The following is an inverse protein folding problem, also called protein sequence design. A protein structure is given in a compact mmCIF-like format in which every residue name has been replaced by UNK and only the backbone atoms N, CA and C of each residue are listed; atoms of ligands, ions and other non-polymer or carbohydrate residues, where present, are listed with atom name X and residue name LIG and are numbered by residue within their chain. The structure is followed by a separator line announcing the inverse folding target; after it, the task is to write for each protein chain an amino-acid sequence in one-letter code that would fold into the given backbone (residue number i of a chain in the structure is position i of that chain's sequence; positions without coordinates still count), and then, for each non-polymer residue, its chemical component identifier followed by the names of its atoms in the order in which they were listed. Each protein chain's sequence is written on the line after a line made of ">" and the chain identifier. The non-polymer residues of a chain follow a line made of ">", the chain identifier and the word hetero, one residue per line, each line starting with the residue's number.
data_IF_868164946248
#
_entry.id   IF_868164946248
#
_cell.length_a   1.000
_cell.length_b   1.000
_cell.length_c   1.000
_cell.angle_alpha   90.00
_cell.angle_beta   90.00
_cell.angle_gamma   90.00
#
_symmetry.space_group_name_H-M   'P 1'
#
loop_
_entity.id
_entity.type
_entity.pdbx_description
1 polymer ?
#
# COMPACT_ATOMS: atom_id res chain seq x y z
N UNK A 1 -30.66 -28.68 -5.53
CA UNK A 1 -31.98 -28.92 -5.82
C UNK A 1 -31.85 -30.43 -6.00
N UNK A 2 -31.66 -31.59 -4.82
CA UNK A 2 -31.93 -32.54 -5.09
C UNK A 2 -33.75 -33.15 -4.49
N UNK A 3 -34.65 -33.57 -5.32
CA UNK A 3 -35.74 -33.46 -5.12
C UNK A 3 -36.19 -34.89 -3.92
N UNK A 4 -36.03 -34.45 -2.85
CA UNK A 4 -36.57 -35.49 -1.83
C UNK A 4 -37.81 -35.35 -1.60
N UNK A 5 -38.49 -36.21 -2.32
CA UNK A 5 -40.16 -36.92 -2.01
C UNK A 5 -40.29 -37.16 -0.93
N UNK A 6 -41.41 -37.16 -0.15
CA UNK A 6 -41.37 -37.62 1.31
C UNK A 6 -41.95 -39.23 1.37
N UNK A 7 -41.06 -39.74 1.38
CA UNK A 7 -41.17 -41.45 1.81
C UNK A 7 -42.21 -41.58 2.08
N UNK A 8 -43.55 -42.19 1.82
CA UNK A 8 -45.16 -42.96 2.34
C UNK A 8 -44.69 -43.27 4.05
N UNK A 9 -44.98 -43.11 4.95
CA UNK A 9 -44.81 -43.18 6.40
C UNK A 9 -45.54 -44.77 6.55
N UNK A 10 -44.32 -45.61 7.10
CA UNK A 10 -44.36 -46.71 7.56
C UNK A 10 -43.93 -46.55 9.24
N UNK A 11 -45.31 -46.55 9.58
CA UNK A 11 -45.15 -47.25 10.96
C UNK A 11 -43.96 -47.87 11.56
N UNK A 12 -43.36 -47.78 12.46
CA UNK A 12 -42.39 -49.27 13.09
C UNK A 12 -43.65 -49.74 13.82
N UNK A 13 -43.90 -50.54 12.49
CA UNK A 13 -44.71 -51.74 13.15
C UNK A 13 -45.17 -52.32 14.76
N UNK A 14 -43.73 -52.35 14.98
CA UNK A 14 -43.46 -52.74 16.68
C UNK A 14 -44.90 -52.35 17.78
N UNK A 15 -44.97 -50.55 17.91
CA UNK A 15 -45.75 -50.07 18.91
C UNK A 15 -47.06 -50.16 18.58
N UNK A 16 -47.55 -50.14 17.06
CA UNK A 16 -48.63 -50.28 16.71
C UNK A 16 -49.38 -52.01 16.51
N UNK A 17 -48.34 -52.98 16.59
CA UNK A 17 -48.42 -54.06 16.69
C UNK A 17 -48.44 -54.54 18.44
N UNK A 18 -47.28 -53.98 19.10
CA UNK A 18 -47.58 -54.06 20.55
C UNK A 18 -48.74 -54.38 21.26
N UNK A 19 -48.85 -52.70 20.71
CA UNK A 19 -50.62 -52.45 21.89
C UNK A 19 -51.83 -53.47 20.80
N UNK A 20 -51.79 -53.34 19.66
CA UNK A 20 -52.84 -54.59 18.73
C UNK A 20 -52.48 -56.03 19.87
N UNK A 21 -51.53 -56.64 19.86
CA UNK A 21 -51.55 -57.68 20.60
C UNK A 21 -52.05 -57.49 21.79
N UNK A 22 -51.41 -56.59 22.89
CA UNK A 22 -51.99 -56.59 24.20
C UNK A 22 -53.58 -56.09 23.93
N UNK A 23 -54.08 -55.62 22.90
CA UNK A 23 -55.86 -55.72 23.29
C UNK A 23 -56.41 -57.05 22.66
N UNK A 24 -55.44 -57.39 21.64
CA UNK A 24 -55.92 -58.93 21.16
C UNK A 24 -55.81 -60.33 22.58
N UNK A 25 -54.52 -59.68 22.66
CA UNK A 25 -54.34 -60.89 24.47
C UNK A 25 -55.19 -60.82 24.99
N UNK A 26 -56.01 -59.65 25.37
CA UNK A 26 -57.05 -59.13 26.10
C UNK A 26 -58.60 -59.71 25.93
N UNK A 27 -58.60 -59.63 24.69
CA UNK A 27 -59.96 -59.51 23.69
C UNK A 27 -59.89 -61.35 23.85
N UNK A 28 -58.93 -62.18 23.45
CA UNK A 28 -58.81 -63.34 23.68
C UNK A 28 -59.23 -64.38 25.13
N UNK A 29 -59.00 -63.19 26.18
CA UNK A 29 -59.23 -63.96 27.49
C UNK A 29 -60.84 -63.48 27.71
N UNK A 30 -61.64 -62.86 27.01
CA UNK A 30 -62.57 -62.84 27.15
C UNK A 30 -63.64 -63.97 26.46
N UNK A 31 -62.94 -65.05 25.82
CA UNK A 31 -63.68 -65.81 24.83
C UNK A 31 -64.15 -67.14 26.01
N UNK A 32 -62.86 -66.93 27.11
CA UNK A 32 -63.07 -68.26 27.40
C UNK A 32 -63.51 -67.97 29.05
N UNK A 33 -64.76 -67.61 29.24
CA UNK A 33 -65.54 -67.97 30.33
C UNK A 33 -64.99 -67.05 31.35
N UNK A 34 -66.14 -65.65 31.49
CA UNK A 34 -66.39 -65.07 32.84
C UNK A 34 -67.45 -64.18 32.52
N UNK A 35 -68.10 -64.28 33.87
CA UNK A 35 -69.82 -63.91 33.79
C UNK A 35 -70.34 -62.12 33.31
N UNK A 36 -70.99 -61.33 33.45
CA UNK A 36 -71.48 -60.26 32.83
C UNK A 36 -70.91 -59.21 33.68
N UNK A 37 -70.98 -59.24 35.05
CA UNK A 37 -69.75 -58.29 35.62
C UNK A 37 -67.99 -58.47 35.30
N UNK A 38 -67.56 -59.70 34.92
CA UNK A 38 -66.42 -59.61 34.18
C UNK A 38 -65.86 -58.80 32.80
N UNK A 39 -66.87 -58.99 31.86
CA UNK A 39 -67.16 -58.61 30.89
C UNK A 39 -67.05 -57.06 30.60
N UNK A 40 -67.78 -56.26 32.11
CA UNK A 40 -67.87 -55.00 32.14
C UNK A 40 -67.15 -54.38 32.31
N UNK A 41 -65.85 -54.99 33.32
CA UNK A 41 -64.70 -54.66 34.06
C UNK A 41 -63.77 -54.60 32.66
N UNK A 42 -63.34 -55.69 32.37
CA UNK A 42 -62.45 -55.66 31.00
C UNK A 42 -62.48 -54.84 29.89
N UNK A 43 -64.33 -55.05 29.70
CA UNK A 43 -64.45 -53.40 28.58
C UNK A 43 -63.79 -52.05 28.85
N UNK A 44 -63.69 -51.49 30.26
CA UNK A 44 -63.69 -50.48 31.24
C UNK A 44 -62.13 -50.50 30.84
N UNK A 45 -61.56 -51.28 30.79
CA UNK A 45 -59.94 -51.59 30.80
C UNK A 45 -59.53 -51.15 29.25
N UNK A 46 -60.07 -52.03 28.62
CA UNK A 46 -59.93 -51.66 27.26
C UNK A 46 -59.95 -50.47 26.64
N UNK A 47 -60.93 -49.43 27.10
CA UNK A 47 -61.64 -48.43 26.80
C UNK A 47 -60.63 -47.27 27.93
N UNK A 48 -60.04 -47.78 28.35
CA UNK A 48 -59.01 -46.63 28.97
C UNK A 48 -57.57 -47.07 28.49
N UNK A 49 -57.47 -48.05 28.32
CA UNK A 49 -56.12 -48.44 26.93
C UNK A 49 -55.92 -47.76 26.40
N UNK A 50 -57.15 -47.58 25.41
CA UNK A 50 -57.31 -46.77 24.35
C UNK A 50 -57.08 -45.52 24.26
N UNK A 51 -58.26 -44.82 25.47
CA UNK A 51 -57.54 -43.59 25.54
C UNK A 51 -56.25 -42.94 26.04
N UNK A 52 -55.44 -43.71 26.77
CA UNK A 52 -54.17 -43.54 26.89
C UNK A 52 -53.43 -43.40 25.77
N UNK A 53 -53.45 -44.85 24.57
CA UNK A 53 -52.90 -44.76 23.57
C UNK A 53 -53.20 -43.33 22.65
N UNK A 54 -54.75 -43.28 22.47
CA UNK A 54 -54.97 -42.08 21.45
C UNK A 54 -54.19 -40.49 22.13
N UNK A 55 -54.29 -40.38 23.34
CA UNK A 55 -53.37 -39.36 23.89
C UNK A 55 -51.81 -39.32 23.79
N UNK A 56 -51.56 -40.01 23.63
CA UNK A 56 -49.62 -40.00 23.64
C UNK A 56 -49.61 -40.11 21.97
N UNK A 57 -50.42 -40.86 21.35
CA UNK A 57 -50.34 -40.69 19.81
C UNK A 57 -50.93 -39.24 18.66
N UNK A 58 -51.84 -38.74 19.83
CA UNK A 58 -51.96 -37.21 19.32
C UNK A 58 -50.97 -36.11 20.08
N UNK A 59 -50.56 -36.75 20.95
CA UNK A 59 -49.17 -35.78 21.29
C UNK A 59 -48.11 -35.69 20.40
N UNK A 60 -47.62 -37.09 20.41
CA UNK A 60 -46.56 -37.81 19.75
C UNK A 60 -46.77 -37.27 17.92
N UNK A 61 -47.99 -36.89 17.45
CA UNK A 61 -48.35 -36.10 16.02
C UNK A 61 -47.91 -34.67 16.16
N UNK A 62 -48.65 -34.25 17.61
CA UNK A 62 -48.22 -33.19 17.22
C UNK A 62 -47.16 -32.16 17.91
N UNK A 63 -46.13 -33.00 18.43
CA UNK A 63 -44.47 -32.54 18.39
C UNK A 63 -44.08 -33.13 17.27
N UNK A 64 -43.94 -33.66 16.23
CA UNK A 64 -43.87 -34.47 14.69
C UNK A 64 -44.07 -33.25 14.12
N UNK A 65 -45.70 -32.76 13.88
CA UNK A 65 -45.95 -31.49 12.94
C UNK A 65 -44.94 -30.49 13.34
N UNK A 66 -44.96 -30.00 15.15
CA UNK A 66 -44.35 -28.83 15.39
C UNK A 66 -42.33 -28.77 14.89
N UNK A 67 -41.83 -30.07 14.79
CA UNK A 67 -40.74 -30.67 14.86
C UNK A 67 -40.66 -30.38 12.98
N UNK A 68 -41.64 -30.65 12.29
CA UNK A 68 -41.15 -30.18 10.96
C UNK A 68 -41.47 -29.11 10.07
N UNK A 69 -42.43 -28.44 11.18
CA UNK A 69 -43.08 -26.73 10.78
C UNK A 69 -41.26 -26.05 11.52
N UNK A 70 -40.65 -25.97 12.48
CA UNK A 70 -39.27 -25.62 12.56
C UNK A 70 -38.00 -25.96 11.48
N UNK A 71 -38.30 -27.15 11.10
CA UNK A 71 -37.50 -27.47 10.24
C UNK A 71 -37.60 -26.94 8.67
N UNK A 72 -39.11 -26.77 8.28
CA UNK A 72 -39.07 -25.67 7.38
C UNK A 72 -39.00 -24.58 7.43
N UNK A 73 -38.74 -23.55 8.61
CA UNK A 73 -38.90 -22.49 8.93
C UNK A 73 -37.04 -22.00 9.03
N UNK A 74 -35.71 -23.19 9.54
CA UNK A 74 -34.93 -23.45 9.19
C UNK A 74 -34.24 -23.48 7.88
N UNK A 75 -34.43 -24.37 7.37
CA UNK A 75 -34.59 -24.74 5.38
C UNK A 75 -34.70 -23.07 5.02
N UNK A 76 -35.55 -22.62 4.86
CA UNK A 76 -35.76 -21.21 4.34
C UNK A 76 -34.85 -20.17 5.13
N UNK A 77 -34.52 -20.27 6.22
CA UNK A 77 -33.53 -19.13 7.21
C UNK A 77 -32.26 -19.40 6.16
N UNK A 78 -31.80 -20.71 6.14
CA UNK A 78 -30.50 -21.10 5.32
C UNK A 78 -30.46 -20.56 4.39
N UNK A 79 -31.81 -20.70 3.26
CA UNK A 79 -31.93 -19.96 1.84
C UNK A 79 -31.58 -18.67 2.27
N UNK A 80 -32.37 -18.04 2.65
CA UNK A 80 -32.01 -16.91 2.85
C UNK A 80 -30.36 -16.19 3.08
N UNK A 81 -29.75 -16.62 3.95
CA UNK A 81 -29.16 -16.42 4.75
C UNK A 81 -27.31 -17.14 3.68
N UNK A 82 -27.59 -18.12 2.96
CA UNK A 82 -26.96 -18.54 1.64
C UNK A 82 -26.85 -17.25 0.57
N UNK A 83 -28.29 -16.88 0.00
CA UNK A 83 -28.74 -15.59 -0.71
C UNK A 83 -27.56 -14.06 -0.67
N UNK A 84 -27.99 -14.12 0.77
CA UNK A 84 -27.21 -12.97 1.41
C UNK A 84 -25.60 -13.24 1.52
N UNK A 85 -25.07 -14.04 1.60
CA UNK A 85 -23.70 -14.54 1.75
C UNK A 85 -22.86 -14.31 0.51
N UNK A 86 -23.89 -15.28 -0.66
CA UNK A 86 -23.72 -14.71 -2.11
C UNK A 86 -23.52 -13.13 -2.62
N UNK A 87 -24.65 -12.53 -2.16
CA UNK A 87 -24.56 -11.26 -2.57
C UNK A 87 -23.23 -10.49 -1.68
N UNK A 88 -22.91 -10.55 -0.59
CA UNK A 88 -22.16 -9.97 0.15
C UNK A 88 -20.55 -10.32 -1.04
N UNK A 89 -20.43 -11.33 -1.20
CA UNK A 89 -19.17 -12.14 -1.92
C UNK A 89 -19.29 -11.25 -3.71
N UNK A 90 -19.92 -10.98 -4.03
CA UNK A 90 -20.03 -10.36 -5.34
C UNK A 90 -19.79 -8.97 -4.86
N UNK A 91 -20.19 -8.21 -3.76
CA UNK A 91 -19.98 -7.02 -3.58
C UNK A 91 -18.40 -7.07 -3.38
N UNK A 92 -17.76 -7.78 -2.20
CA UNK A 92 -16.18 -7.76 -1.71
C UNK A 92 -15.55 -8.12 -2.80
N UNK A 93 -16.11 -8.79 -4.45
CA UNK A 93 -15.11 -9.34 -5.05
C UNK A 93 -14.91 -7.63 -6.05
N UNK A 94 -16.16 -6.75 -6.08
CA UNK A 94 -16.23 -5.63 -7.15
C UNK A 94 -15.67 -4.74 -6.05
N UNK A 95 -15.52 -4.55 -5.14
CA UNK A 95 -14.24 -3.67 -4.37
C UNK A 95 -13.12 -3.94 -4.80
N UNK A 96 -12.27 -5.31 -4.65
CA UNK A 96 -11.41 -5.57 -4.35
C UNK A 96 -11.11 -5.62 -6.27
N UNK A 97 -11.37 -5.78 -7.09
CA UNK A 97 -11.51 -5.12 -8.24
C UNK A 97 -11.24 -4.33 -8.53
N UNK A 98 -11.85 -3.19 -8.00
CA UNK A 98 -11.59 -1.36 -7.82
C UNK A 98 -10.67 -0.93 -7.71
N UNK A 99 -10.41 -1.69 -6.36
CA UNK A 99 -8.97 -1.35 -5.66
C UNK A 99 -7.75 -1.49 -6.41
N UNK A 100 -7.66 -2.70 -6.93
CA UNK A 100 -6.53 -3.51 -8.06
C UNK A 100 -6.77 -2.44 -9.19
N UNK A 101 -7.22 -2.38 -9.42
CA UNK A 101 -7.14 -0.95 -10.81
C UNK A 101 -7.25 0.25 -10.39
N UNK A 102 -7.19 0.82 -9.24
CA UNK A 102 -6.86 2.52 -9.07
C UNK A 102 -5.06 2.02 -8.29
N UNK A 103 -4.47 0.59 -7.49
CA UNK A 103 -3.37 0.46 -7.48
C UNK A 103 -2.47 0.29 -8.48
N UNK A 104 -2.85 -0.23 -9.69
CA UNK A 104 -2.02 -0.42 -11.07
C UNK A 104 -2.08 0.77 -11.54
N UNK A 105 -3.08 1.69 -11.29
CA UNK A 105 -3.46 3.48 -11.96
C UNK A 105 -1.98 3.84 -10.89
N UNK A 106 -1.79 3.50 -10.35
CA UNK A 106 -1.22 4.51 -8.99
C UNK A 106 0.48 4.11 -9.64
N UNK A 107 0.28 2.36 -9.48
CA UNK A 107 2.16 2.33 -9.81
C UNK A 107 2.43 2.58 -11.29
N UNK A 108 1.66 2.93 -12.14
CA UNK A 108 2.34 3.12 -13.13
C UNK A 108 2.19 4.51 -13.61
N UNK A 109 1.63 5.55 -12.68
CA UNK A 109 2.14 7.02 -12.36
C UNK A 109 3.11 7.12 -11.59
N UNK A 110 3.28 6.10 -10.48
CA UNK A 110 4.85 6.31 -9.87
C UNK A 110 6.22 5.94 -10.75
N UNK A 111 5.77 4.75 -11.85
CA UNK A 111 6.70 4.46 -13.00
C UNK A 111 7.06 6.18 -13.82
N UNK A 112 6.59 6.29 -14.12
CA UNK A 112 6.27 7.75 -14.93
C UNK A 112 7.13 8.35 -14.37
N UNK A 113 6.74 9.16 -12.97
CA UNK A 113 7.32 9.94 -12.25
C UNK A 113 8.55 9.74 -11.91
N UNK A 114 9.07 7.77 -11.80
CA UNK A 114 10.37 8.02 -11.54
C UNK A 114 11.61 7.91 -12.80
N UNK A 115 11.12 7.81 -13.63
CA UNK A 115 11.60 7.92 -15.45
C UNK A 115 11.37 9.78 -15.61
N UNK A 116 10.59 10.15 -14.90
CA UNK A 116 10.72 11.86 -15.23
C UNK A 116 11.86 12.39 -13.96
N UNK A 117 11.79 11.65 -13.16
CA UNK A 117 12.31 11.98 -11.77
C UNK A 117 14.37 11.84 -12.46
N UNK A 118 14.28 10.74 -12.78
CA UNK A 118 15.61 10.04 -13.25
C UNK A 118 16.24 11.18 -14.13
N UNK A 119 15.38 11.94 -14.88
CA UNK A 119 15.70 12.79 -16.38
C UNK A 119 16.10 14.18 -15.64
N UNK A 120 15.30 14.70 -14.78
CA UNK A 120 15.23 16.23 -13.87
C UNK A 120 16.28 15.88 -13.21
N UNK A 121 17.47 16.28 -13.38
CA UNK A 121 18.66 17.03 -12.65
C UNK A 121 17.99 18.18 -11.79
N UNK A 122 17.60 18.58 -10.88
CA UNK A 122 17.59 19.77 -10.31
C UNK A 122 16.39 20.24 -9.96
N UNK A 123 15.22 19.58 -10.16
CA UNK A 123 13.70 20.73 -9.99
C UNK A 123 13.15 20.19 -8.25
N UNK A 124 12.94 21.34 -7.66
CA UNK A 124 11.61 21.48 -6.68
C UNK A 124 10.79 20.66 -6.94
N UNK A 125 9.84 19.90 -6.09
CA UNK A 125 8.85 19.06 -5.74
C UNK A 125 7.46 19.54 -6.80
N UNK A 126 7.31 21.30 -6.50
CA UNK A 126 6.69 21.80 -7.34
C UNK A 126 6.75 21.65 -8.47
N UNK A 127 7.62 21.43 -9.45
CA UNK A 127 8.19 22.01 -10.65
C UNK A 127 7.94 20.18 -10.80
N UNK A 128 8.26 19.08 -10.23
CA UNK A 128 7.50 17.79 -10.38
C UNK A 128 5.93 17.32 -10.78
N UNK A 129 5.50 18.24 -9.80
CA UNK A 129 4.14 18.04 -9.48
C UNK A 129 3.35 18.51 -10.45
N UNK A 130 4.05 19.86 -10.99
CA UNK A 130 3.69 20.35 -12.15
C UNK A 130 3.21 20.00 -13.62
N UNK A 131 4.91 19.01 -13.87
CA UNK A 131 5.26 18.53 -14.85
C UNK A 131 4.33 17.09 -15.31
N UNK A 132 3.83 16.49 -14.18
CA UNK A 132 3.37 14.91 -13.96
C UNK A 132 1.69 15.58 -14.50
N UNK A 133 1.11 17.02 -13.71
CA UNK A 133 0.05 17.73 -13.54
C UNK A 133 -0.18 18.02 -15.52
N UNK A 134 0.40 18.59 -16.36
CA UNK A 134 1.11 19.16 -17.48
C UNK A 134 0.48 18.10 -18.88
N UNK A 135 1.51 17.01 -18.10
CA UNK A 135 1.55 15.70 -19.06
C UNK A 135 -0.15 15.03 -19.06
N UNK A 136 -0.50 14.45 -18.11
CA UNK A 136 -1.72 14.16 -17.87
C UNK A 136 -2.69 14.94 -18.48
N UNK A 137 -2.78 16.03 -18.61
CA UNK A 137 -4.12 17.08 -18.69
C UNK A 137 -3.70 17.28 -20.26
N UNK A 138 -1.82 16.83 -20.85
CA UNK A 138 -1.79 17.60 -22.40
C UNK A 138 -1.91 19.04 -22.60
N UNK A 139 -1.21 19.53 -21.11
CA UNK A 139 -1.48 21.43 -21.43
C UNK A 139 0.05 21.26 -21.82
N UNK A 140 0.94 22.27 -22.45
CA UNK A 140 2.05 22.55 -22.12
C UNK A 140 2.54 23.74 -21.48
N UNK A 141 1.88 24.43 -21.04
CA UNK A 141 1.75 25.55 -20.23
C UNK A 141 1.39 25.13 -18.85
N UNK A 142 2.26 25.72 -17.56
CA UNK A 142 2.00 26.14 -16.00
C UNK A 142 2.28 26.39 -15.11
N UNK A 143 1.41 26.62 -14.09
CA UNK A 143 1.92 27.26 -13.09
C UNK A 143 1.46 26.42 -11.60
N UNK A 144 2.43 26.58 -10.91
CA UNK A 144 1.97 25.75 -9.12
C UNK A 144 1.70 26.83 -8.53
N UNK A 145 0.63 27.84 -8.02
CA UNK A 145 0.90 28.53 -6.83
C UNK A 145 0.23 28.15 -4.91
N UNK A 146 0.72 29.01 -4.71
CA UNK A 146 1.02 28.20 -3.22
C UNK A 146 -1.00 28.77 -2.44
N UNK A 147 -1.68 28.38 -1.80
CA UNK A 147 -2.97 28.54 -1.40
C UNK A 147 -2.89 27.91 0.35
N UNK A 148 -2.40 28.65 0.97
CA UNK A 148 -1.86 28.14 2.09
C UNK A 148 -2.22 29.90 2.81
N UNK A 149 -3.26 29.21 3.97
CA UNK A 149 -3.57 29.95 5.42
C UNK A 149 -4.22 31.45 4.77
N UNK A 150 -4.98 32.33 5.20
CA UNK A 150 -5.86 33.24 5.21
C UNK A 150 -4.17 34.68 5.30
N UNK A 151 -3.42 34.72 6.04
CA UNK A 151 -2.32 35.65 5.99
C UNK A 151 -1.07 35.51 5.48
N UNK A 152 -0.77 34.79 4.67
CA UNK A 152 0.36 34.11 3.20
C UNK A 152 -0.20 34.52 1.99
N UNK A 153 0.33 35.22 1.94
CA UNK A 153 0.28 35.34 0.00
C UNK A 153 0.45 34.60 -1.06
N UNK A 154 -0.67 34.39 -1.64
CA UNK A 154 -0.19 33.15 -3.08
C UNK A 154 1.11 33.78 -3.37
N UNK A 155 1.89 32.77 -3.79
CA UNK A 155 3.01 33.24 -4.40
C UNK A 155 3.35 31.45 -5.28
N UNK A 156 3.81 31.68 -6.74
CA UNK A 156 4.57 30.87 -7.79
C UNK A 156 5.50 30.21 -7.29
N UNK A 157 5.46 28.81 -7.05
CA UNK A 157 6.57 27.79 -6.68
C UNK A 157 7.27 27.16 -7.50
N UNK A 158 6.44 27.15 -9.10
CA UNK A 158 6.53 26.39 -10.13
C UNK A 158 5.82 26.69 -11.47
N UNK A 159 6.42 26.91 -13.20
CA UNK A 159 6.07 27.46 -13.66
C UNK A 159 6.74 27.00 -15.36
N UNK A 160 6.12 26.38 -15.97
CA UNK A 160 6.80 26.19 -17.15
C UNK A 160 6.05 26.76 -18.72
N UNK A 161 6.93 27.36 -19.56
CA UNK A 161 6.61 28.26 -20.08
C UNK A 161 5.42 29.52 -20.03
N UNK A 162 5.67 30.19 -18.66
CA UNK A 162 5.38 31.32 -18.63
C UNK A 162 6.36 32.36 -17.80
N UNK A 163 6.61 33.00 -18.39
CA UNK A 163 7.42 34.12 -18.37
C UNK A 163 7.03 34.95 -16.54
N UNK A 164 8.55 35.33 -16.56
CA UNK A 164 8.71 35.50 -15.09
C UNK A 164 8.53 34.83 -13.86
N UNK A 165 7.97 34.01 -13.81
CA UNK A 165 7.57 32.90 -12.81
C UNK A 165 8.98 31.93 -12.80
N UNK A 166 9.25 31.51 -11.38
CA UNK A 166 8.70 31.58 -10.01
C UNK A 166 8.40 32.91 -9.66
N UNK A 167 9.84 34.08 -10.21
CA UNK A 167 10.66 34.82 -9.22
C UNK A 167 9.60 35.92 -9.16
N UNK A 168 8.52 36.59 -9.99
CA UNK A 168 7.50 37.45 -9.91
C UNK A 168 6.46 36.68 -8.46
N UNK A 169 5.70 37.56 -8.10
CA UNK A 169 4.20 37.72 -7.68
C UNK A 169 3.28 37.09 -8.59
N UNK A 170 2.08 36.23 -7.85
CA UNK A 170 0.93 35.99 -9.53
C UNK A 170 0.58 37.27 -9.33
N UNK A 171 0.20 37.68 -10.50
CA UNK A 171 -0.39 38.82 -11.23
C UNK A 171 -1.94 38.57 -10.84
N UNK A 172 -2.82 39.74 -10.91
CA UNK A 172 -4.41 40.21 -10.01
C UNK A 172 -4.82 38.70 -11.20
N UNK A 173 -4.63 38.37 -12.52
CA UNK A 173 -5.55 37.74 -13.46
C UNK A 173 -5.14 36.20 -12.73
N UNK A 174 -3.85 35.81 -12.40
CA UNK A 174 -3.61 34.39 -11.54
C UNK A 174 -4.21 34.63 -10.58
N UNK A 175 -4.21 35.46 -9.35
CA UNK A 175 -4.84 35.33 -7.90
C UNK A 175 -6.36 35.20 -8.27
N UNK A 176 -6.99 35.84 -9.37
CA UNK A 176 -8.56 35.85 -9.61
C UNK A 176 -9.36 34.41 -10.12
N UNK A 177 -8.00 33.80 -10.74
CA UNK A 177 -8.35 32.44 -10.93
C UNK A 177 -8.36 31.64 -9.68
N UNK A 178 -7.05 31.64 -9.43
CA UNK A 178 -6.78 30.94 -7.79
C UNK A 178 -7.66 31.15 -6.86
N UNK A 179 -8.38 32.31 -6.33
CA UNK A 179 -9.79 32.62 -5.58
C UNK A 179 -10.76 31.97 -5.84
N UNK A 180 -11.10 31.77 -7.16
CA UNK A 180 -12.03 31.40 -7.63
C UNK A 180 -12.24 29.78 -7.51
N UNK A 181 -10.88 29.24 -7.80
CA UNK A 181 -10.47 27.73 -7.51
C UNK A 181 -11.18 27.50 -5.52
N UNK A 182 -10.29 28.28 -5.34
CA UNK A 182 -10.49 27.97 -3.44
C UNK A 182 -11.92 28.27 -3.11
N UNK A 183 -12.62 29.09 -3.55
CA UNK A 183 -13.69 29.70 -3.22
C UNK A 183 -14.86 28.73 -3.61
N UNK A 184 -14.73 28.04 -4.30
CA UNK A 184 -15.70 26.90 -4.92
C UNK A 184 -14.86 25.38 -4.34
N UNK A 185 -13.94 25.26 -4.09
CA UNK A 185 -13.01 23.86 -3.66
C UNK A 185 -13.38 22.88 -5.08
N UNK A 186 -13.20 23.53 -6.13
CA UNK A 186 -13.27 22.38 -7.40
C UNK A 186 -12.77 23.29 -8.34
N UNK A 187 -12.58 22.22 -9.53
CA UNK A 187 -11.83 22.78 -10.58
C UNK A 187 -12.56 24.01 -11.29
N UNK A 188 -11.86 24.45 -11.75
CA UNK A 188 -12.15 25.65 -12.92
C UNK A 188 -11.87 25.12 -14.05
N UNK A 189 -12.61 25.18 -15.37
CA UNK A 189 -11.82 25.25 -16.59
C UNK A 189 -12.56 26.75 -17.34
N UNK A 190 -11.61 27.05 -17.92
CA UNK A 190 -12.13 28.19 -18.76
C UNK A 190 -11.59 28.44 -20.43
N UNK A 191 -12.48 28.55 -21.35
CA UNK A 191 -12.26 28.93 -22.79
C UNK A 191 -11.65 30.43 -23.04
N UNK A 192 -11.82 31.09 -24.27
CA UNK A 192 -11.52 32.27 -24.74
C UNK A 192 -12.54 33.45 -24.33
N UNK A 193 -13.82 32.96 -23.89
CA UNK A 193 -14.89 33.36 -23.64
C UNK A 193 -15.19 33.66 -22.14
N UNK A 194 -14.39 32.84 -21.30
CA UNK A 194 -14.27 33.19 -19.62
C UNK A 194 -13.56 33.81 -19.36
N UNK A 195 -12.20 33.93 -20.08
CA UNK A 195 -10.99 34.30 -20.04
C UNK A 195 -11.29 36.15 -20.45
N UNK A 196 -12.25 36.37 -20.44
CA UNK A 196 -12.56 37.88 -20.97
C UNK A 196 -13.42 38.68 -19.83
N UNK A 197 -14.11 37.62 -18.85
CA UNK A 197 -14.19 38.40 -17.24
C UNK A 197 -13.36 38.30 -16.20
N UNK A 198 -12.08 38.27 -16.50
CA UNK A 198 -11.41 37.82 -15.53
C UNK A 198 -10.23 39.16 -15.76
N UNK A 199 -9.40 39.47 -14.93
CA UNK A 199 -9.02 40.99 -15.17
C UNK A 199 -7.49 40.59 -16.54
N UNK A 200 -7.34 41.55 -16.60
CA UNK A 200 -6.19 41.63 -18.10
C UNK A 200 -4.77 40.20 -17.47
N UNK A 201 -4.40 39.76 -18.30
CA UNK A 201 -3.10 39.03 -17.98
C UNK A 201 -1.76 39.90 -18.41
N UNK A 202 -0.82 39.52 -17.57
CA UNK A 202 0.39 40.15 -18.22
C UNK A 202 1.07 39.94 -18.77
N UNK A 203 1.44 40.66 -19.99
CA UNK A 203 2.05 39.83 -21.09
C UNK A 203 1.76 38.89 -21.83
N UNK A 204 2.46 38.76 -22.94
CA UNK A 204 2.37 37.44 -23.45
C UNK A 204 2.30 36.05 -22.92
N UNK A 205 3.11 35.89 -22.06
CA UNK A 205 2.77 34.48 -21.36
C UNK A 205 1.89 34.36 -20.18
N UNK A 206 0.69 35.35 -20.23
CA UNK A 206 -0.20 34.96 -19.05
C UNK A 206 -1.59 34.77 -20.14
N UNK A 207 -1.03 35.01 -21.54
CA UNK A 207 -2.39 35.20 -22.51
C UNK A 207 -2.90 33.32 -22.92
N UNK A 208 -3.70 32.87 -21.80
CA UNK A 208 -3.79 31.12 -22.48
C UNK A 208 -4.82 31.12 -23.21
N UNK A 209 -5.02 30.31 -23.98
CA UNK A 209 -6.15 30.02 -24.92
C UNK A 209 -7.26 29.46 -24.26
N UNK A 210 -6.71 28.62 -23.53
CA UNK A 210 -7.96 27.74 -22.88
C UNK A 210 -7.01 27.58 -21.35
N UNK A 211 -7.38 27.12 -20.36
CA UNK A 211 -7.33 26.92 -19.02
C UNK A 211 -8.15 25.86 -18.53
N UNK A 212 -7.08 25.24 -17.22
CA UNK A 212 -7.47 24.54 -16.52
C UNK A 212 -7.25 24.80 -14.88
N UNK A 213 -7.72 25.06 -14.05
CA UNK A 213 -7.27 25.60 -12.15
C UNK A 213 -7.96 24.44 -11.74
N UNK A 214 -6.78 24.00 -10.64
CA UNK A 214 -7.52 22.98 -9.68
C UNK A 214 -6.92 23.06 -8.29
N UNK A 215 -7.35 22.62 -7.39
CA UNK A 215 -6.73 22.44 -6.15
C UNK A 215 -5.81 21.33 -5.98
N UNK A 216 -5.09 21.20 -5.32
CA UNK A 216 -3.81 20.18 -5.11
C UNK A 216 -3.18 20.16 -3.67
N UNK A 217 -3.44 19.11 -3.15
CA UNK A 217 -2.84 18.75 -2.09
C UNK A 217 -1.44 18.14 -2.19
N UNK A 218 -1.12 18.69 -0.63
CA UNK A 218 0.49 18.43 -0.95
C UNK A 218 0.72 17.61 1.07
N UNK A 219 0.98 17.02 1.13
CA UNK A 219 1.57 16.22 2.34
C UNK A 219 0.34 16.27 3.58
N UNK A 220 -1.23 15.86 3.00
CA UNK A 220 -2.55 15.92 3.45
C UNK A 220 -2.52 17.37 4.16
N UNK A 221 -2.43 18.02 3.59
CA UNK A 221 -3.26 19.29 3.84
C UNK A 221 -3.43 20.16 2.01
N UNK A 222 -4.20 20.89 1.93
CA UNK A 222 -4.32 21.87 0.30
C UNK A 222 -3.69 22.90 0.79
N UNK A 223 -2.88 22.66 -0.43
CA UNK A 223 -1.57 23.77 -0.08
C UNK A 223 -1.51 24.38 -1.40
N UNK A 224 -1.54 24.08 -2.55
CA UNK A 224 -1.51 24.54 -4.08
C UNK A 224 -2.64 24.37 -4.73
N UNK A 225 -2.18 25.06 -6.07
CA UNK A 225 -3.24 25.25 -6.96
C UNK A 225 -2.64 24.99 -8.04
N UNK A 226 -2.57 24.26 -9.14
CA UNK A 226 -1.96 23.64 -10.55
C UNK A 226 -3.31 24.61 -11.14
N UNK A 227 -2.52 25.44 -11.93
CA UNK A 227 -3.07 25.72 -13.05
C UNK A 227 -2.28 25.70 -14.91
N UNK A 228 -3.07 24.59 -15.60
CA UNK A 228 -2.53 23.82 -16.80
C UNK A 228 -3.15 24.89 -17.24
N UNK A 229 -2.68 25.51 -18.33
CA UNK A 229 -2.59 26.51 -19.59
C UNK A 229 -2.55 25.74 -21.59
N UNK A 230 -3.45 25.98 -22.22
CA UNK A 230 -2.89 25.92 -23.73
C UNK A 230 -2.81 23.83 -23.73
N UNK A 231 -4.24 23.42 -24.21
CA UNK A 231 -4.38 22.33 -23.96
C UNK A 231 -3.56 21.85 -25.18
N UNK A 232 -2.84 21.00 -25.99
CA UNK A 232 -2.28 20.36 -27.04
C UNK A 232 -3.39 20.03 -28.33
N UNK A 233 -4.77 19.39 -27.68
CA UNK A 233 -6.04 19.42 -28.68
C UNK A 233 -6.97 19.16 -27.47
N UNK A 234 -7.92 19.73 -28.46
CA UNK A 234 -9.57 20.32 -27.71
C UNK A 234 -10.01 21.12 -26.62
N UNK A 235 -10.27 20.67 -25.87
CA UNK A 235 -10.71 21.88 -24.29
C UNK A 235 -10.69 20.86 -23.10
N UNK A 236 -10.41 21.55 -22.11
CA UNK A 236 -10.13 20.49 -21.19
C UNK A 236 -11.86 20.12 -20.27
N UNK A 237 -11.97 19.24 -19.77
CA UNK A 237 -13.14 18.49 -18.77
C UNK A 237 -12.99 18.72 -17.76
N UNK A 238 -14.12 19.16 -16.90
CA UNK A 238 -13.90 19.59 -15.80
C UNK A 238 -13.86 18.37 -14.96
N UNK A 239 -14.07 16.93 -15.07
CA UNK A 239 -13.54 15.39 -14.43
C UNK A 239 -12.11 15.44 -13.87
N UNK A 240 -11.34 16.29 -14.23
CA UNK A 240 -9.82 16.66 -14.15
C UNK A 240 -9.32 16.54 -12.13
N UNK A 241 -10.78 17.04 -11.30
CA UNK A 241 -10.54 17.46 -9.95
C UNK A 241 -9.92 16.18 -9.30
N UNK A 242 -10.39 14.90 -9.58
CA UNK A 242 -10.23 13.95 -8.77
C UNK A 242 -8.52 13.64 -9.14
N UNK A 243 -8.54 13.55 -10.65
CA UNK A 243 -7.29 12.82 -11.33
C UNK A 243 -5.99 13.88 -10.52
N UNK A 244 -6.42 15.37 -10.73
CA UNK A 244 -5.24 16.50 -10.36
C UNK A 244 -5.07 15.96 -8.88
N UNK A 245 -6.14 16.17 -7.72
CA UNK A 245 -5.73 15.82 -6.56
C UNK A 245 -5.03 14.44 -6.49
N UNK A 246 -5.33 13.33 -6.76
CA UNK A 246 -4.96 11.72 -6.64
C UNK A 246 -3.08 12.11 -7.14
N UNK A 247 -3.10 12.86 -8.49
CA UNK A 247 -1.77 12.99 -8.89
C UNK A 247 -0.83 13.86 -8.19
N UNK A 248 -0.85 15.30 -7.48
CA UNK A 248 -0.53 15.84 -6.52
C UNK A 248 -0.01 14.90 -4.96
N UNK A 249 -0.92 14.26 -4.65
CA UNK A 249 -1.24 13.25 -3.61
C UNK A 249 0.13 12.52 -3.78
N UNK A 250 0.21 11.67 -5.00
CA UNK A 250 1.22 10.43 -4.95
C UNK A 250 2.33 10.83 -5.21
N UNK A 251 2.56 12.31 -5.90
CA UNK A 251 3.91 12.75 -6.50
C UNK A 251 4.44 12.98 -4.81
N UNK A 252 3.89 14.00 -4.66
CA UNK A 252 3.88 14.54 -3.07
C UNK A 252 5.06 13.34 -2.52
N UNK A 253 3.82 12.17 -1.71
CA UNK A 253 4.25 10.78 -1.18
C UNK A 253 5.39 10.29 -1.61
N UNK A 254 5.63 10.44 -3.26
CA UNK A 254 6.99 9.56 -3.43
C UNK A 254 8.38 10.55 -3.41
N UNK A 255 8.08 11.85 -3.69
CA UNK A 255 9.39 12.67 -3.54
C UNK A 255 9.68 12.71 -1.89
N UNK A 256 9.11 12.66 -1.03
CA UNK A 256 9.32 12.50 0.72
C UNK A 256 9.65 11.62 0.47
N UNK A 257 9.24 10.29 0.42
CA UNK A 257 9.80 8.95 0.43
C UNK A 257 10.93 8.80 -0.12
N UNK A 258 11.49 9.51 -1.09
CA UNK A 258 13.07 9.59 -1.93
C UNK A 258 13.53 10.28 -1.06
N UNK A 259 13.33 11.62 -0.19
CA UNK A 259 13.80 12.20 0.28
C UNK A 259 14.68 11.48 1.95
N UNK A 260 13.47 11.12 2.27
CA UNK A 260 13.56 10.09 3.26
C UNK A 260 14.71 9.17 3.64
N UNK A 261 14.70 8.64 1.83
CA UNK A 261 15.71 7.52 2.13
C UNK A 261 16.73 7.96 1.58
N UNK A 262 17.40 8.86 1.06
CA UNK A 262 18.30 9.74 0.55
C UNK A 262 19.21 10.67 2.05
N UNK A 263 18.25 10.67 3.37
CA UNK A 263 18.79 11.18 4.26
C UNK A 263 19.13 9.87 5.21
N UNK A 264 18.56 8.91 5.26
CA UNK A 264 18.61 7.70 5.64
C UNK A 264 20.21 7.06 5.41
N UNK A 265 20.45 6.85 3.95
CA UNK A 265 21.54 6.95 3.65
C UNK A 265 22.55 7.87 3.69
N UNK A 266 22.46 9.20 3.88
CA UNK A 266 23.33 9.73 4.56
C UNK A 266 24.03 9.32 6.02
N UNK A 267 23.18 9.25 6.62
CA UNK A 267 23.26 8.71 7.82
C UNK A 267 23.98 7.60 8.32
N UNK A 268 23.61 6.92 7.24
CA UNK A 268 24.15 5.52 7.52
C UNK A 268 25.64 5.75 6.88
N UNK A 269 25.87 6.78 6.21
CA UNK A 269 27.33 6.75 5.48
C UNK A 269 28.05 7.76 6.36
N UNK A 270 27.15 8.20 7.54
CA UNK A 270 27.91 8.70 8.49
C UNK A 270 28.14 8.23 9.62
N UNK A 271 27.58 7.24 9.98
CA UNK A 271 27.64 6.43 10.97
C UNK A 271 28.62 5.70 10.72
N UNK A 272 28.73 4.90 9.66
CA UNK A 272 29.97 3.77 9.20
C UNK A 272 30.99 4.58 9.03
N UNK A 273 31.28 5.92 8.78
CA UNK A 273 32.54 6.76 8.85
C UNK A 273 33.14 6.98 10.12
N UNK A 274 31.70 7.53 11.14
CA UNK A 274 31.62 7.71 12.51
C UNK A 274 32.36 6.41 13.34
N UNK A 275 32.20 5.01 12.90
CA UNK A 275 32.73 3.92 13.18
C UNK A 275 33.96 3.86 12.64
N UNK A 276 34.28 3.77 11.75
CA UNK A 276 35.66 3.80 10.58
C UNK A 276 36.68 4.74 11.30
N UNK A 277 36.18 6.04 11.24
CA UNK A 277 37.10 6.80 12.74
C UNK A 277 37.63 6.37 13.60
N UNK A 278 36.73 5.80 14.72
CA UNK A 278 36.50 5.41 15.87
C UNK A 278 38.01 4.02 15.58
N UNK A 279 37.65 3.03 15.02
CA UNK A 279 38.94 2.34 14.71
C UNK A 279 40.30 2.67 14.21
N UNK A 280 40.51 4.14 13.45
CA UNK A 280 41.33 4.70 13.16
C UNK A 280 41.94 5.18 13.81
N UNK A 281 41.33 5.39 15.59
CA UNK A 281 41.45 6.37 16.22
C UNK A 281 43.00 5.37 17.13
N UNK A 282 42.95 4.43 17.16
CA UNK A 282 43.91 3.33 17.62
C UNK A 282 45.04 3.12 16.94
N UNK A 283 44.88 4.24 15.63
CA UNK A 283 46.22 4.14 14.82
C UNK A 283 46.49 5.93 14.43
N UNK A 284 47.73 6.82 15.34
CA UNK A 284 47.61 8.29 14.87
C UNK A 284 47.92 8.69 13.59
N UNK A 285 47.97 7.81 12.86
CA UNK A 285 48.65 8.10 11.46
C UNK A 285 47.78 7.78 10.30
N UNK A 286 46.45 7.15 10.73
CA UNK A 286 45.27 6.53 9.97
C UNK A 286 44.65 7.53 9.55
N UNK A 287 44.29 8.80 10.80
CA UNK A 287 42.87 9.31 11.55
C UNK A 287 42.17 10.36 10.20
N UNK A 288 41.07 9.70 9.73
CA UNK A 288 40.62 10.65 8.93
C UNK A 288 41.34 9.99 7.23
N UNK A 289 42.30 9.14 7.01
CA UNK A 289 42.41 8.78 5.86
C UNK A 289 41.30 8.25 4.85
N UNK A 290 40.63 7.54 5.89
CA UNK A 290 39.38 6.93 5.49
C UNK A 290 38.24 7.74 4.47
N UNK A 291 38.30 9.01 5.21
CA UNK A 291 37.23 10.12 4.75
C UNK A 291 37.92 10.56 3.35
N UNK A 292 38.67 11.20 3.65
CA UNK A 292 39.53 11.88 2.77
C UNK A 292 40.14 10.92 1.29
N UNK A 293 39.81 9.71 1.33
CA UNK A 293 40.16 8.40 0.17
C UNK A 293 38.32 8.64 -0.13
N UNK A 294 37.03 8.41 0.51
CA UNK A 294 36.21 8.21 0.29
C UNK A 294 35.59 9.95 -0.81
N UNK A 295 36.30 10.81 -0.02
CA UNK A 295 35.92 11.90 -1.09
C UNK A 295 36.19 12.39 -1.73
N UNK A 296 38.07 11.82 -2.44
CA UNK A 296 38.52 11.50 -4.19
C UNK A 296 37.91 10.27 -4.44
N UNK A 297 37.37 8.93 -4.35
CA UNK A 297 36.67 8.51 -4.59
C UNK A 297 35.69 8.78 -5.64
N UNK A 298 34.44 9.92 -4.70
CA UNK A 298 33.23 10.35 -4.85
C UNK A 298 33.43 11.47 -5.92
N UNK A 299 34.59 12.31 -6.28
CA UNK A 299 34.98 13.05 -7.07
C UNK A 299 35.35 12.17 -8.45
N UNK A 300 36.43 11.11 -8.49
CA UNK A 300 36.68 10.29 -9.49
C UNK A 300 35.53 9.36 -10.62
N UNK A 301 34.25 9.11 -9.18
CA UNK A 301 33.35 8.16 -9.80
C UNK A 301 32.29 9.06 -10.53
N UNK A 302 32.24 10.30 -10.16
CA UNK A 302 31.14 11.29 -10.74
C UNK A 302 31.60 11.61 -12.15
N UNK A 303 33.25 12.03 -11.61
CA UNK A 303 33.81 12.43 -13.47
C UNK A 303 33.79 11.23 -14.60
N UNK A 304 33.99 9.54 -14.06
CA UNK A 304 33.99 8.95 -15.04
C UNK A 304 32.59 8.61 -15.24
N UNK A 305 31.27 9.12 -14.78
CA UNK A 305 30.01 9.20 -14.73
C UNK A 305 29.50 7.79 -14.23
N UNK A 306 29.84 7.16 -13.69
CA UNK A 306 29.63 5.99 -13.09
C UNK A 306 27.93 6.09 -11.87
N UNK A 307 27.24 4.58 -12.29
CA UNK A 307 26.13 4.58 -11.56
C UNK A 307 25.68 4.93 -10.33
N UNK A 308 24.89 5.72 -9.63
CA UNK A 308 24.78 5.69 -8.17
C UNK A 308 25.19 4.88 -7.20
N UNK A 309 24.71 3.84 -7.48
CA UNK A 309 24.96 2.49 -7.08
C UNK A 309 26.60 1.91 -6.78
N UNK A 310 27.23 1.91 -8.15
CA UNK A 310 28.62 1.77 -7.82
C UNK A 310 29.41 2.92 -7.46
N UNK A 311 28.95 3.98 -7.99
CA UNK A 311 29.76 5.55 -6.88
C UNK A 311 29.35 4.99 -5.22
N UNK A 312 28.52 4.54 -5.02
CA UNK A 312 28.22 4.22 -3.28
C UNK A 312 29.08 2.99 -2.98
N UNK A 313 29.43 2.11 -3.71
CA UNK A 313 30.03 0.81 -3.87
C UNK A 313 31.46 1.21 -3.59
N UNK A 314 31.93 2.46 -4.25
CA UNK A 314 33.58 2.69 -4.62
C UNK A 314 33.75 3.82 -3.46
N UNK A 315 32.55 4.41 -2.93
CA UNK A 315 33.16 5.45 -1.71
C UNK A 315 32.88 5.10 -0.30
N UNK A 316 32.27 3.50 -0.28
CA UNK A 316 32.21 2.64 0.55
C UNK A 316 33.35 1.98 0.74
N UNK A 317 33.79 1.51 0.03
CA UNK A 317 35.18 0.85 -0.02
C UNK A 317 36.41 1.52 0.04
N UNK A 318 36.41 2.78 -0.26
CA UNK A 318 37.66 3.81 -0.01
C UNK A 318 37.35 4.21 1.49
N UNK A 319 35.79 4.27 2.03
CA UNK A 319 36.14 4.29 3.39
C UNK A 319 36.90 3.45 4.34
N UNK A 320 36.29 2.06 4.20
CA UNK A 320 36.70 0.83 4.96
C UNK A 320 38.03 0.36 4.22
N UNK A 321 38.54 0.51 3.51
CA UNK A 321 39.65 -0.52 2.50
C UNK A 321 40.54 -0.82 3.91
N UNK A 322 40.61 -0.13 4.77
CA UNK A 322 41.76 -0.29 6.22
C UNK A 322 40.99 -1.07 7.47
N UNK A 323 40.08 -1.15 7.25
CA UNK A 323 39.09 -1.87 8.63
C UNK A 323 39.88 -3.04 9.04
N UNK A 324 40.50 -3.79 8.56
CA UNK A 324 41.11 -4.95 8.83
C UNK A 324 42.46 -5.38 8.90
N UNK A 325 43.16 -3.74 9.34
CA UNK A 325 44.32 -3.26 9.61
C UNK A 325 44.06 -3.58 11.67
N UNK A 326 42.87 -3.71 12.06
CA UNK A 326 42.30 -4.02 13.33
C UNK A 326 42.93 -5.36 13.77
N UNK A 327 43.30 -6.53 12.92
CA UNK A 327 43.69 -7.25 13.16
C UNK A 327 45.16 -7.93 13.63
N UNK A 328 46.03 -6.90 12.95
CA UNK A 328 47.72 -6.65 12.76
C UNK A 328 47.63 -6.33 14.02
N UNK A 329 49.15 -6.57 14.74
CA UNK A 329 49.26 -6.35 16.09
C UNK A 329 49.94 -4.87 15.82
N UNK A 330 49.96 -4.07 16.59
CA UNK A 330 50.33 -2.97 16.74
C UNK A 330 52.17 -2.57 16.73
N UNK A 331 52.89 -4.13 17.14
CA UNK A 331 54.39 -3.80 17.21
C UNK A 331 54.47 -4.01 15.81
N UNK A 332 53.86 -4.26 14.87
CA UNK A 332 53.63 -4.67 13.16
C UNK A 332 53.39 -2.97 12.79
N UNK A 333 52.31 -2.80 12.82
CA UNK A 333 51.84 -1.48 12.23
C UNK A 333 52.74 -0.41 12.47
N UNK A 334 53.18 0.03 14.21
CA UNK A 334 54.22 0.94 14.84
C UNK A 334 55.78 0.69 14.70
N UNK A 335 55.72 -0.57 14.20
CA UNK A 335 57.73 -1.21 13.48
C UNK A 335 58.49 0.75 12.95
N UNK A 336 59.34 0.86 14.08
CA UNK A 336 59.97 1.84 13.39
C UNK A 336 61.07 1.49 12.77
N UNK A 337 61.08 1.67 11.19
CA UNK A 337 62.15 1.29 10.26
C UNK A 337 61.09 -0.19 9.01
N UNK A 338 61.78 -0.03 8.17
CA UNK A 338 60.84 -1.11 7.56
C UNK A 338 60.81 -2.36 8.01
N UNK A 339 59.47 -2.51 7.52
CA UNK A 339 58.95 -4.19 7.57
C UNK A 339 59.76 -5.46 6.74
N UNK A 340 60.24 -6.56 7.71
CA UNK A 340 60.57 -7.56 7.13
C UNK A 340 59.59 -8.39 6.30
N UNK A 341 59.56 -9.15 5.36
CA UNK A 341 58.79 -9.56 4.29
C UNK A 341 58.10 -10.75 4.94
N UNK A 342 57.86 -11.00 5.92
CA UNK A 342 57.04 -11.92 6.67
C UNK A 342 56.32 -10.91 7.61
N UNK A 343 56.30 -9.44 7.77
CA UNK A 343 55.61 -8.65 8.21
C UNK A 343 54.73 -8.09 7.47
N UNK A 344 55.43 -7.44 6.34
CA UNK A 344 54.41 -7.25 5.19
C UNK A 344 53.70 -8.32 4.82
N UNK A 345 53.93 -9.48 4.52
CA UNK A 345 52.65 -10.52 4.21
C UNK A 345 51.30 -10.36 5.36
N UNK A 346 52.22 -10.31 6.57
CA UNK A 346 50.74 -10.26 7.29
C UNK A 346 50.12 -9.07 7.59
N UNK A 347 50.70 -7.89 7.07
CA UNK A 347 49.81 -6.82 6.91
C UNK A 347 49.22 -6.42 5.73
N UNK A 348 49.59 -7.11 4.64
CA UNK A 348 48.77 -7.12 3.39
C UNK A 348 47.62 -8.34 3.55
N UNK A 349 47.28 -8.80 4.63
CA UNK A 349 46.17 -9.50 5.10
C UNK A 349 44.64 -8.71 5.37
N UNK A 350 45.17 -7.45 5.56
CA UNK A 350 44.65 -6.14 6.44
C UNK A 350 43.18 -6.68 5.31
N UNK A 351 43.35 -6.81 3.94
CA UNK A 351 42.69 -6.48 2.71
C UNK A 351 41.54 -8.15 3.15
N UNK A 352 41.83 -8.68 2.90
CA UNK A 352 41.49 -9.87 2.90
C UNK A 352 40.52 -10.09 4.44
N UNK A 353 40.95 -9.52 5.34
CA UNK A 353 40.31 -9.86 6.52
C UNK A 353 39.09 -8.31 6.60
N UNK A 354 39.40 -7.64 6.19
CA UNK A 354 38.55 -6.49 5.70
C UNK A 354 37.46 -6.66 4.93
N UNK A 355 37.48 -7.34 3.83
CA UNK A 355 36.88 -8.11 3.67
C UNK A 355 35.94 -9.06 3.74
N UNK A 356 35.88 -9.63 4.15
CA UNK A 356 35.49 -11.31 5.74
C UNK A 356 34.62 -10.28 6.35
N UNK A 357 35.16 -9.13 7.12
CA UNK A 357 34.09 -8.54 8.15
C UNK A 357 33.69 -8.04 7.81
N UNK A 358 33.26 -7.14 6.29
CA UNK A 358 32.45 -6.47 5.77
C UNK A 358 31.23 -7.17 4.99
N UNK A 359 31.98 -8.25 4.30
CA UNK A 359 31.16 -9.39 3.75
C UNK A 359 30.18 -9.70 4.79
N UNK A 360 30.36 -9.86 6.35
CA UNK A 360 28.87 -10.69 6.84
C UNK A 360 28.31 -9.19 7.09
N UNK A 361 28.04 -7.78 6.96
CA UNK A 361 26.74 -7.49 6.72
C UNK A 361 26.35 -7.42 5.48
N UNK A 362 25.21 -7.59 4.92
CA UNK A 362 24.13 -7.47 4.07
C UNK A 362 24.91 -6.29 2.75
N UNK A 363 24.51 -5.18 3.54
CA UNK A 363 24.21 -4.07 2.33
C UNK A 363 25.79 -3.60 1.96
N UNK A 364 26.66 -4.08 2.81
CA UNK A 364 28.35 -3.96 2.58
C UNK A 364 28.87 -5.33 0.96
N UNK A 365 28.03 -6.31 1.15
CA UNK A 365 28.20 -7.37 0.58
C UNK A 365 29.17 -6.98 -0.88
N UNK A 366 28.89 -5.91 -1.83
CA UNK A 366 29.50 -5.05 -2.65
C UNK A 366 30.29 -4.71 -2.61
N UNK A 367 30.71 -4.12 -1.51
CA UNK A 367 31.95 -3.37 -0.87
C UNK A 367 32.87 -4.20 -0.48
N UNK A 368 32.48 -5.74 -0.39
CA UNK A 368 34.09 -6.56 0.14
C UNK A 368 34.28 -7.10 -0.99
N UNK A 369 34.78 -7.06 -2.25
CA UNK A 369 35.11 -7.20 -3.58
C UNK A 369 36.51 -6.46 -3.90
N UNK A 370 35.67 -5.12 -3.71
CA UNK A 370 36.68 -3.97 -3.99
C UNK A 370 37.85 -3.43 -2.73
N UNK A 371 37.16 -3.76 -1.33
CA UNK A 371 38.09 -4.27 -0.24
C UNK A 371 39.11 -4.78 -0.22
N UNK A 372 38.73 -6.01 -0.60
CA UNK A 372 39.76 -6.88 -1.04
C UNK A 372 40.93 -6.70 -1.83
N UNK A 373 40.09 -5.90 -3.15
CA UNK A 373 41.50 -5.85 -4.17
C UNK A 373 42.52 -4.31 -4.41
N UNK A 374 41.73 -3.47 -3.20
CA UNK A 374 42.79 -2.42 -2.74
C UNK A 374 44.18 -2.04 -3.50
N UNK A 375 44.79 -3.10 -2.82
CA UNK A 375 46.30 -3.80 -2.94
C UNK A 375 46.93 -3.78 -4.39
N UNK A 376 45.96 -4.70 -5.54
CA UNK A 376 46.17 -4.82 -6.60
C UNK A 376 46.67 -4.45 -7.60
N UNK A 377 47.41 -4.80 -8.42
CA UNK A 377 48.27 -3.86 -9.59
C UNK A 377 47.59 -4.24 -11.11
N UNK A 378 47.40 -3.43 -11.54
CA UNK A 378 47.80 -3.46 -13.68
C UNK A 378 48.47 -3.99 -14.40
#
# INVERSE_FOLDING_TARGET
>A
MGNLQPKPFVISDDLVLSSLREAETAYRGVRDGAGEDGVLAKLRQVEELYRQFKARWENEISGRLAAEARLAEAEESIEQLARGLEAIRRQLAQERERAEQQRERARHLTTLLKDINRSIHRGNVYDLILRACLTITGATRGLYVTARDRDDPPRIRAAIDVDGYPQAPPSEFIRAISRTVLERNDTLVGGSGDLAKLPEPVGTSEGFRNFLAAPVVLLNNINGIIIAADKLSGEFAEDYTETLLSVGDQTAAAVENAERQREMEGVYFATIGALAGAMETNDPRTHGSGQEAARYAALVTARLGLPEEERHTVCYAALLHDIGKSAVTDGILHKPGPLLPEEERLVRTHARIGAELIGTVPVLRGVAAVVRQHHEWY
#
